data_IF_599596423808
#
_entry.id   IF_599596423808
#
_cell.length_a   1.000
_cell.length_b   1.000
_cell.length_c   1.000
_cell.angle_alpha   90.00
_cell.angle_beta   90.00
_cell.angle_gamma   90.00
#
_symmetry.space_group_name_H-M   'P 1'
#
loop_
_entity.id
_entity.type
_entity.pdbx_description
1 polymer ?
#
# COMPACT_ATOMS: atom_id res chain seq x y z
N UNK A 1 32.57 -0.49 23.18
CA UNK A 1 31.25 -0.97 23.20
C UNK A 1 30.55 -0.46 21.77
N UNK A 2 29.94 -1.66 21.73
CA UNK A 2 28.69 -1.38 20.71
C UNK A 2 27.34 -0.89 21.31
N UNK A 3 27.45 0.44 20.83
CA UNK A 3 26.16 0.70 21.18
C UNK A 3 25.21 0.04 19.78
N UNK A 4 24.15 -0.86 20.75
CA UNK A 4 23.25 -1.71 20.47
C UNK A 4 22.04 -0.99 19.76
N UNK A 5 21.79 -1.09 18.31
CA UNK A 5 20.94 -0.19 17.28
C UNK A 5 19.69 -0.68 18.29
N UNK A 6 19.37 -0.57 19.41
CA UNK A 6 17.73 -0.27 20.18
C UNK A 6 16.66 0.18 19.31
N UNK A 7 16.31 -0.35 17.85
CA UNK A 7 15.59 0.20 17.00
C UNK A 7 14.78 -0.83 17.15
N UNK A 8 13.15 -0.78 17.77
CA UNK A 8 12.39 -1.98 17.79
C UNK A 8 11.19 -1.20 17.72
N UNK A 9 10.82 -0.10 16.93
CA UNK A 9 9.62 0.15 16.20
C UNK A 9 9.65 1.08 15.18
N UNK A 10 8.73 1.32 14.22
CA UNK A 10 8.83 2.22 13.00
C UNK A 10 7.44 3.23 14.17
N UNK A 11 8.30 4.42 14.11
CA UNK A 11 7.66 5.72 14.85
C UNK A 11 5.97 6.10 14.35
N UNK A 12 5.10 6.25 15.70
CA UNK A 12 3.65 6.60 15.25
C UNK A 12 3.92 7.97 15.35
N UNK A 13 2.64 9.17 14.93
CA UNK A 13 2.69 10.40 14.67
C UNK A 13 1.08 10.50 14.96
N UNK A 14 0.55 11.18 15.76
CA UNK A 14 -1.13 11.48 15.98
C UNK A 14 -1.20 12.93 15.48
N UNK A 15 -1.22 13.88 14.87
CA UNK A 15 -1.16 15.12 14.44
C UNK A 15 -2.26 15.77 15.38
N UNK A 16 -2.81 16.67 15.38
CA UNK A 16 -4.05 17.55 15.67
C UNK A 16 -4.63 17.74 14.04
N UNK A 17 -5.56 17.91 14.23
CA UNK A 17 -6.90 18.10 12.70
C UNK A 17 -6.06 19.73 12.04
N UNK A 18 -5.51 20.39 12.98
CA UNK A 18 -5.08 21.83 12.27
C UNK A 18 -3.36 21.27 11.48
N UNK A 19 -3.26 20.31 12.54
CA UNK A 19 -1.57 20.05 11.39
C UNK A 19 -2.02 19.19 10.65
N UNK A 20 -2.99 18.52 10.45
CA UNK A 20 -3.49 17.58 9.50
C UNK A 20 -3.60 17.72 8.27
N UNK A 21 -4.23 19.47 8.56
CA UNK A 21 -4.92 20.49 7.33
C UNK A 21 -3.43 20.83 6.36
N UNK A 22 -2.65 20.98 7.18
CA UNK A 22 -0.75 21.82 6.63
C UNK A 22 -0.02 20.35 7.00
N UNK A 23 -0.61 19.29 6.32
CA UNK A 23 0.51 17.80 7.61
C UNK A 23 1.92 17.72 6.60
N UNK A 24 2.19 18.72 5.56
CA UNK A 24 3.62 18.67 4.61
C UNK A 24 4.31 19.63 5.68
N UNK A 25 3.93 20.73 6.20
CA UNK A 25 4.75 21.34 7.24
C UNK A 25 4.78 20.72 8.55
N UNK A 26 3.88 20.19 9.28
CA UNK A 26 3.96 19.10 10.24
C UNK A 26 5.22 18.06 10.16
N UNK A 27 5.14 17.72 8.82
CA UNK A 27 6.02 16.28 8.48
C UNK A 27 7.73 17.58 8.29
N UNK A 28 8.07 18.26 7.78
CA UNK A 28 9.03 19.19 7.75
C UNK A 28 9.65 19.54 9.12
N UNK A 29 8.66 19.68 9.88
CA UNK A 29 9.13 19.79 11.39
C UNK A 29 9.23 18.34 12.35
N UNK A 30 9.01 17.10 11.92
CA UNK A 30 9.25 15.58 12.24
C UNK A 30 10.05 14.79 11.46
N UNK A 31 10.58 15.17 10.09
CA UNK A 31 11.56 15.11 9.42
C UNK A 31 13.00 14.90 9.54
N UNK A 32 13.31 15.96 10.32
CA UNK A 32 14.85 16.50 10.96
C UNK A 32 15.36 15.63 11.88
N UNK A 33 14.16 14.69 12.85
CA UNK A 33 14.80 14.16 14.14
C UNK A 33 14.31 12.23 13.99
N UNK A 34 13.12 12.13 13.15
CA UNK A 34 12.72 10.91 13.73
C UNK A 34 12.84 9.91 11.84
N UNK A 35 12.60 10.91 11.04
CA UNK A 35 12.23 9.61 9.27
C UNK A 35 13.74 9.02 8.66
N UNK A 36 14.64 9.94 9.14
CA UNK A 36 15.91 10.14 8.75
C UNK A 36 16.33 8.80 9.39
N UNK A 37 16.20 8.35 10.42
CA UNK A 37 16.66 7.19 10.77
C UNK A 37 15.98 5.75 10.48
N UNK A 38 14.37 5.86 10.33
CA UNK A 38 13.55 4.77 10.57
C UNK A 38 13.27 4.54 8.73
N UNK A 39 13.27 5.37 8.03
CA UNK A 39 12.33 5.43 6.56
C UNK A 39 11.32 4.98 6.33
N UNK A 40 10.74 5.24 7.41
CA UNK A 40 8.92 5.25 7.71
C UNK A 40 8.59 5.77 8.62
N UNK A 41 7.47 6.15 8.92
CA UNK A 41 6.62 6.44 10.07
C UNK A 41 5.16 6.47 9.67
N UNK A 42 4.59 5.66 10.69
CA UNK A 42 2.95 5.62 11.01
C UNK A 42 2.09 6.88 11.09
N UNK A 43 1.24 7.39 10.38
CA UNK A 43 0.56 8.53 10.52
C UNK A 43 -0.79 7.69 10.57
N UNK A 44 -1.30 8.56 11.71
CA UNK A 44 -2.73 7.92 12.74
C UNK A 44 -4.01 9.12 12.12
N UNK A 45 -4.70 9.62 11.01
CA UNK A 45 -5.56 10.72 11.18
C UNK A 45 -6.29 11.31 12.11
N UNK A 46 -6.51 12.41 12.45
CA UNK A 46 -7.30 12.80 13.79
C UNK A 46 -8.81 12.20 13.39
N UNK A 47 -9.03 11.39 14.40
CA UNK A 47 -10.50 10.93 14.55
C UNK A 47 -11.98 11.95 13.76
N UNK A 48 -11.79 13.08 14.16
CA UNK A 48 -12.22 14.35 13.53
C UNK A 48 -12.50 14.50 11.55
N UNK A 49 -11.61 13.61 11.12
CA UNK A 49 -10.91 13.90 9.24
C UNK A 49 -11.37 12.67 8.92
N UNK A 50 -12.67 12.99 8.76
CA UNK A 50 -13.33 11.65 7.57
C UNK A 50 -12.83 11.72 6.04
N UNK A 51 -11.79 11.06 5.23
CA UNK A 51 -11.83 11.71 3.80
C UNK A 51 -12.62 11.89 3.04
N UNK A 52 -13.37 12.82 1.99
CA UNK A 52 -14.42 12.56 1.30
C UNK A 52 -13.49 11.89 0.09
N UNK A 53 -14.58 10.60 -0.42
CA UNK A 53 -13.91 9.47 -1.16
C UNK A 53 -15.24 9.51 -2.21
N UNK A 54 -15.16 9.41 -3.15
CA UNK A 54 -15.96 9.12 -4.50
C UNK A 54 -16.48 7.27 -4.13
N UNK A 55 -17.92 7.34 -4.60
CA UNK A 55 -18.17 5.68 -4.10
C UNK A 55 -16.87 4.74 -4.46
N UNK A 56 -16.24 3.74 -4.30
CA UNK A 56 -15.28 3.18 -3.90
C UNK A 56 -15.59 1.70 -5.49
N UNK A 57 -17.24 1.75 -5.51
CA UNK A 57 -18.11 0.54 -6.22
C UNK A 57 -17.90 1.56 -7.48
N UNK A 58 -17.17 2.59 -7.74
CA UNK A 58 -17.21 3.34 -8.99
C UNK A 58 -16.14 3.33 -10.02
N UNK A 59 -14.85 2.48 -9.25
CA UNK A 59 -13.60 2.12 -9.89
C UNK A 59 -14.43 0.69 -10.52
N UNK A 60 -14.98 0.13 -11.84
CA UNK A 60 -15.84 -0.49 -12.26
C UNK A 60 -14.80 -0.93 -13.04
N UNK A 61 -13.15 -1.15 -13.95
CA UNK A 61 -12.73 -1.25 -14.71
C UNK A 61 -11.65 -1.41 -13.85
N UNK A 62 -11.25 -2.84 -13.64
CA UNK A 62 -9.89 -3.32 -13.04
C UNK A 62 -9.58 -3.33 -14.72
N UNK A 63 -8.72 -3.08 -15.19
CA UNK A 63 -7.85 -2.84 -16.51
C UNK A 63 -6.75 -4.00 -16.54
N UNK A 64 -6.24 -4.64 -15.50
CA UNK A 64 -5.05 -5.13 -15.95
C UNK A 64 -5.06 -5.99 -14.10
N UNK A 65 -4.87 -7.31 -13.93
CA UNK A 65 -4.27 -7.98 -13.06
C UNK A 65 -2.65 -8.76 -13.23
N UNK A 66 -2.34 -9.12 -12.56
CA UNK A 66 -1.21 -9.57 -12.53
C UNK A 66 -0.87 -11.02 -11.47
N UNK A 67 -0.51 -12.12 -12.21
CA UNK A 67 -0.72 -13.53 -11.48
C UNK A 67 1.13 -13.31 -10.70
N UNK A 68 0.92 -12.90 -9.64
CA UNK A 68 2.01 -13.02 -9.05
C UNK A 68 2.32 -14.41 -8.15
N UNK A 69 3.41 -14.88 -8.24
CA UNK A 69 3.93 -16.18 -7.64
C UNK A 69 5.22 -15.84 -6.62
N UNK A 70 5.48 -16.19 -5.81
CA UNK A 70 6.75 -16.29 -4.75
C UNK A 70 7.20 -17.71 -5.11
N UNK A 71 8.61 -17.72 -5.42
CA UNK A 71 9.21 -18.80 -5.64
C UNK A 71 10.71 -18.88 -4.72
N UNK A 72 10.63 -19.99 -4.11
CA UNK A 72 11.96 -19.78 -3.31
C UNK A 72 13.29 -20.49 -4.20
N UNK A 73 14.51 -20.10 -3.92
CA UNK A 73 15.41 -20.14 -4.37
C UNK A 73 15.99 -21.41 -4.05
N UNK A 74 16.12 -22.39 -5.38
CA UNK A 74 16.87 -23.56 -5.16
C UNK A 74 18.46 -23.73 -4.85
N UNK A 75 19.37 -22.48 -4.78
CA UNK A 75 20.74 -21.77 -4.41
C UNK A 75 20.91 -21.66 -2.95
N UNK A 76 20.05 -20.62 -2.64
CA UNK A 76 20.08 -20.39 -1.22
C UNK A 76 18.35 -20.69 -0.13
N UNK A 77 18.72 -21.00 0.91
CA UNK A 77 17.65 -20.89 2.03
C UNK A 77 17.51 -19.58 2.24
N UNK A 78 15.86 -19.69 2.26
CA UNK A 78 15.23 -18.28 2.52
C UNK A 78 15.69 -16.77 2.03
N UNK A 79 16.17 -17.14 0.84
CA UNK A 79 15.86 -16.35 -0.45
C UNK A 79 14.23 -16.90 -1.16
N UNK A 80 13.76 -15.51 -1.35
CA UNK A 80 12.53 -16.01 -2.13
C UNK A 80 12.28 -14.33 -3.64
N UNK A 81 11.95 -14.95 -4.58
CA UNK A 81 11.86 -14.21 -5.60
C UNK A 81 10.50 -13.75 -6.16
N UNK A 82 9.95 -13.03 -6.69
CA UNK A 82 8.66 -12.86 -7.14
C UNK A 82 8.68 -12.51 -8.39
N UNK A 83 7.48 -14.18 -8.95
CA UNK A 83 7.64 -13.78 -10.40
C UNK A 83 6.43 -13.71 -10.82
N UNK A 84 6.19 -12.71 -11.22
CA UNK A 84 5.50 -11.40 -11.80
C UNK A 84 5.29 -12.25 -13.28
N UNK A 85 3.96 -13.34 -14.00
CA UNK A 85 4.40 -14.33 -15.29
C UNK A 85 3.93 -12.98 -16.06
N UNK A 86 4.94 -13.08 -17.05
CA UNK A 86 4.76 -11.46 -17.92
C UNK A 86 3.70 -11.62 -18.68
N UNK A 87 2.72 -12.50 -18.68
CA UNK A 87 1.35 -12.56 -19.04
C UNK A 87 0.66 -11.67 -18.44
N UNK A 88 0.88 -10.35 -18.61
CA UNK A 88 0.18 -9.26 -18.66
C UNK A 88 -1.45 -9.68 -19.35
N UNK A 89 -2.39 -10.68 -19.02
CA UNK A 89 -3.41 -10.56 -19.59
C UNK A 89 -3.83 -9.40 -19.46
N UNK A 90 -4.27 -8.62 -20.28
CA UNK A 90 -5.13 -7.28 -20.34
C UNK A 90 -6.56 -7.98 -20.67
N UNK A 91 -6.92 -8.40 -19.25
CA UNK A 91 -8.26 -8.66 -19.41
C UNK A 91 -8.69 -8.28 -18.22
N UNK A 92 -10.41 -7.45 -18.72
CA UNK A 92 -10.71 -6.50 -17.91
C UNK A 92 -11.38 -7.25 -17.04
N UNK A 93 -11.60 -6.73 -15.92
CA UNK A 93 -12.42 -7.30 -14.90
C UNK A 93 -13.08 -6.07 -13.48
N UNK A 94 -13.91 -6.55 -13.41
CA UNK A 94 -14.82 -5.35 -12.57
C UNK A 94 -14.50 -5.24 -11.10
N UNK A 95 -14.44 -4.75 -10.59
CA UNK A 95 -14.49 -4.64 -8.79
C UNK A 95 -15.14 -5.83 -8.73
N UNK A 96 -16.58 -6.05 -8.79
CA UNK A 96 -16.97 -6.94 -8.13
C UNK A 96 -16.74 -8.65 -8.08
N UNK A 97 -16.38 -8.89 -9.21
CA UNK A 97 -15.64 -9.90 -10.03
C UNK A 97 -14.02 -10.11 -9.67
N UNK A 98 -13.39 -9.11 -9.21
CA UNK A 98 -11.54 -9.35 -8.07
C UNK A 98 -12.28 -9.63 -7.13
N UNK A 99 -13.21 -9.22 -6.28
CA UNK A 99 -13.42 -9.19 -4.99
C UNK A 99 -14.09 -10.66 -5.21
N UNK A 100 -15.49 -11.37 -5.61
CA UNK A 100 -15.66 -12.68 -6.00
C UNK A 100 -14.70 -13.60 -5.54
N UNK A 101 -13.41 -13.54 -6.75
CA UNK A 101 -12.18 -14.09 -6.60
C UNK A 101 -11.32 -14.28 -5.23
N UNK A 102 -11.10 -12.70 -5.06
CA UNK A 102 -10.55 -12.74 -3.47
C UNK A 102 -11.32 -13.72 -2.36
N UNK A 103 -12.53 -13.50 -2.61
CA UNK A 103 -13.49 -13.91 -1.31
C UNK A 103 -13.41 -15.37 -1.95
N UNK A 104 -13.34 -16.25 -2.86
CA UNK A 104 -13.51 -17.45 -2.78
C UNK A 104 -12.39 -18.63 -1.87
N UNK A 105 -12.77 -19.87 -2.09
CA UNK A 105 -12.01 -20.72 -1.15
C UNK A 105 -10.68 -21.20 -1.25
N UNK A 106 -10.47 -20.57 -2.90
CA UNK A 106 -8.95 -20.79 -3.15
C UNK A 106 -8.05 -19.75 -2.99
N UNK A 107 -8.44 -18.20 -2.80
CA UNK A 107 -8.07 -16.89 -2.41
C UNK A 107 -8.07 -16.74 -1.12
N UNK A 108 -9.15 -17.14 -0.01
CA UNK A 108 -9.79 -16.57 1.10
C UNK A 108 -8.96 -17.17 1.90
N UNK A 109 -8.53 -16.15 3.03
CA UNK A 109 -7.61 -16.69 4.65
C UNK A 109 -8.70 -17.78 4.96
N UNK A 110 -7.57 -18.82 5.15
CA UNK A 110 -8.89 -19.94 5.73
C UNK A 110 -8.94 -19.38 7.81
N UNK A 111 -10.57 -19.68 8.02
CA UNK A 111 -10.92 -19.68 8.97
C UNK A 111 -10.49 -20.14 10.33
N UNK A 112 -9.42 -21.06 9.86
CA UNK A 112 -8.80 -21.82 10.64
C UNK A 112 -6.79 -21.36 11.40
N UNK A 113 -7.15 -20.12 10.82
CA UNK A 113 -5.77 -19.31 11.21
C UNK A 113 -5.99 -18.92 12.76
N UNK A 114 -5.67 -19.64 13.16
CA UNK A 114 -5.56 -19.06 14.97
C UNK A 114 -4.75 -18.99 15.66
N UNK A 115 -3.47 -18.78 14.72
CA UNK A 115 -2.10 -18.54 14.86
C UNK A 115 -1.69 -17.30 14.57
N UNK A 116 0.14 -16.93 14.91
CA UNK A 116 -0.04 -15.85 14.23
C UNK A 116 -0.04 -15.94 12.24
N UNK A 117 -0.48 -14.76 12.29
CA UNK A 117 -0.87 -14.44 10.22
C UNK A 117 0.41 -14.58 9.50
N UNK A 118 1.27 -14.46 10.10
CA UNK A 118 2.91 -14.03 9.70
C UNK A 118 3.10 -15.12 9.18
N UNK A 119 3.81 -16.38 9.94
CA UNK A 119 4.06 -18.34 9.97
C UNK A 119 2.96 -18.13 8.77
N UNK A 120 1.75 -18.30 9.18
CA UNK A 120 1.12 -18.80 8.36
C UNK A 120 1.38 -17.86 6.90
N UNK A 121 1.14 -17.03 6.57
CA UNK A 121 1.65 -16.46 5.20
C UNK A 121 3.29 -16.94 4.89
N UNK A 122 3.99 -17.23 5.67
CA UNK A 122 5.88 -17.49 5.03
C UNK A 122 5.31 -18.81 4.75
N UNK A 123 4.74 -19.96 5.58
CA UNK A 123 4.81 -21.17 5.03
C UNK A 123 3.71 -21.13 3.80
N UNK A 124 2.86 -21.23 3.34
CA UNK A 124 2.15 -20.63 1.81
C UNK A 124 2.84 -20.06 0.83
N UNK A 125 3.35 -19.24 0.85
CA UNK A 125 4.24 -17.80 -0.01
C UNK A 125 4.36 -18.46 -1.17
N UNK A 126 4.79 -20.11 -0.87
CA UNK A 126 5.77 -20.51 -2.64
C UNK A 126 4.50 -21.16 -2.86
N UNK A 127 3.77 -22.01 -2.28
CA UNK A 127 2.90 -22.73 -2.79
C UNK A 127 1.43 -22.18 -3.43
N UNK A 128 1.26 -20.74 -3.19
CA UNK A 128 -0.05 -20.19 -4.01
C UNK A 128 0.37 -19.35 -4.78
N UNK A 129 -0.62 -19.13 -5.71
CA UNK A 129 -0.47 -18.05 -6.78
C UNK A 129 -1.31 -17.04 -6.56
N UNK A 130 -0.66 -15.57 -6.19
CA UNK A 130 -2.03 -14.69 -6.15
C UNK A 130 -2.07 -13.84 -7.04
N UNK A 131 -3.33 -12.99 -7.27
CA UNK A 131 -3.78 -11.81 -8.34
C UNK A 131 -3.43 -10.39 -7.53
N UNK A 132 -2.58 -9.52 -8.08
CA UNK A 132 -2.75 -8.52 -7.59
C UNK A 132 -3.30 -7.54 -8.88
N UNK A 133 -3.58 -6.18 -8.51
CA UNK A 133 -4.22 -5.59 -9.43
C UNK A 133 -3.64 -3.90 -9.10
N UNK A 134 -2.12 -4.17 -9.57
CA UNK A 134 -1.27 -2.73 -8.97
C UNK A 134 -1.50 -2.08 -10.24
N UNK A 135 -1.37 -0.41 -10.10
CA UNK A 135 -1.25 0.87 -11.16
C UNK A 135 -2.40 1.01 -11.68
N UNK A 136 -3.29 0.87 -11.05
CA UNK A 136 -4.76 1.41 -11.27
C UNK A 136 -4.29 3.37 -10.87
N UNK A 137 -4.77 4.06 -12.17
CA UNK A 137 -4.14 5.44 -12.67
C UNK A 137 -5.51 6.18 -12.24
N UNK A 138 -6.23 6.13 -11.14
CA UNK A 138 -7.57 6.75 -10.89
C UNK A 138 -7.32 7.14 -9.39
N UNK A 139 -8.04 7.74 -8.80
CA UNK A 139 -8.27 8.02 -7.33
C UNK A 139 -9.31 7.68 -6.59
N UNK A 140 -9.68 7.30 -5.16
CA UNK A 140 -10.48 7.47 -4.29
C UNK A 140 -10.93 8.82 -3.97
N UNK A 141 -10.29 9.74 -3.75
CA UNK A 141 -10.56 10.91 -3.61
C UNK A 141 -11.07 11.65 -4.44
N UNK A 142 -12.13 12.48 -3.75
CA UNK A 142 -13.23 13.38 -4.06
C UNK A 142 -12.37 15.13 -4.93
N UNK A 143 -12.26 14.88 -6.14
CA UNK A 143 -12.09 16.19 -6.40
C UNK A 143 -11.76 17.55 -6.04
N UNK A 144 -12.84 17.57 -5.02
CA UNK A 144 -12.91 18.85 -3.33
C UNK A 144 -12.35 18.36 -2.50
N UNK A 145 -11.80 17.40 -1.89
CA UNK A 145 -11.03 17.01 -1.28
C UNK A 145 -9.81 17.45 -1.26
N UNK A 146 -9.66 18.73 0.24
CA UNK A 146 -8.16 19.23 0.08
C UNK A 146 -7.50 18.98 1.24
N UNK A 147 -7.97 18.16 2.03
CA UNK A 147 -6.75 17.73 3.22
C UNK A 147 -6.34 16.31 2.90
N UNK A 148 -5.13 16.35 2.86
CA UNK A 148 -4.39 14.67 2.93
C UNK A 148 -5.10 14.11 1.37
N UNK A 149 -5.10 15.11 0.30
CA UNK A 149 -5.64 14.31 -0.73
C UNK A 149 -4.02 13.82 -1.39
N UNK A 150 -4.50 12.23 -2.00
CA UNK A 150 -3.09 11.85 -2.62
C UNK A 150 -2.71 12.39 -4.01
N UNK A 151 -3.81 12.88 -4.76
CA UNK A 151 -3.74 13.78 -6.04
C UNK A 151 -3.59 14.74 -6.30
N UNK A 152 -3.54 15.35 -5.07
CA UNK A 152 -3.00 16.66 -4.85
C UNK A 152 -1.96 16.90 -3.50
N UNK A 153 -1.16 16.08 -3.04
CA UNK A 153 0.01 16.88 -2.24
C UNK A 153 0.69 18.18 -2.26
N UNK A 154 0.78 18.82 -1.54
CA UNK A 154 1.53 20.37 -2.13
C UNK A 154 3.20 19.65 -1.82
N UNK A 155 3.57 19.03 -2.91
CA UNK A 155 5.10 18.67 -3.11
C UNK A 155 5.41 19.46 -4.82
N UNK A 156 6.69 19.27 -4.45
CA UNK A 156 7.72 20.31 -5.80
C UNK A 156 7.49 19.41 -6.93
N UNK A 157 7.16 18.13 -6.86
CA UNK A 157 6.84 17.61 -7.94
C UNK A 157 5.66 17.97 -8.87
N UNK A 158 4.84 18.75 -8.31
CA UNK A 158 3.63 19.18 -9.39
C UNK A 158 4.70 19.89 -10.46
N UNK A 159 5.42 20.27 -10.09
CA UNK A 159 5.89 21.40 -11.32
C UNK A 159 7.21 20.58 -12.29
N UNK A 160 7.05 19.36 -11.90
CA UNK A 160 7.67 18.87 -13.25
C UNK A 160 7.00 18.31 -14.39
N UNK A 161 7.64 18.98 -15.49
CA UNK A 161 7.13 19.22 -16.52
C UNK A 161 6.44 18.10 -17.29
N UNK A 162 6.64 16.68 -16.81
CA UNK A 162 5.93 15.21 -17.53
C UNK A 162 5.62 14.48 -16.39
N UNK A 163 3.88 14.59 -16.79
CA UNK A 163 3.20 13.52 -15.95
C UNK A 163 3.83 12.03 -15.98
N UNK A 164 4.20 11.73 -14.69
CA UNK A 164 4.42 10.53 -14.70
C UNK A 164 3.86 9.20 -13.63
N UNK A 165 2.81 8.52 -14.46
CA UNK A 165 1.61 7.71 -13.77
C UNK A 165 2.09 7.11 -12.23
N UNK A 166 1.59 6.78 -11.48
CA UNK A 166 1.86 7.04 -9.70
C UNK A 166 3.02 7.78 -8.97
N UNK A 167 3.22 9.02 -9.36
CA UNK A 167 4.02 9.61 -8.94
C UNK A 167 3.11 10.91 -8.67
N UNK A 168 2.95 11.87 -7.50
CA UNK A 168 2.32 13.00 -7.81
C UNK A 168 3.11 13.81 -6.94
#
# INVERSE_FOLDING_TARGET
>A
MVMENSIKFIPTLTPTFEQWKSLPIYLTHHETSLQRRFGAVKLLPPSRWVPLIKNPYEIRHIKMYVKQEIIRSSHQSDVFYIQSSETLKRRFMTYDEFKTIAESDTYRLEDTVNGNIMDYFWSIISNNVSLCVPNIDDSLFAKRENIFNMTNLPSLLKYYPKRMPGIV
#
